data_IF_739562969727
#
_entry.id   IF_739562969727
#
_cell.length_a   1.000
_cell.length_b   1.000
_cell.length_c   1.000
_cell.angle_alpha   90.00
_cell.angle_beta   90.00
_cell.angle_gamma   90.00
#
_symmetry.space_group_name_H-M   'P 1'
#
loop_
_entity.id
_entity.type
_entity.pdbx_description
1 polymer ?
#
# COMPACT_ATOMS: atom_id res chain seq x y z
N UNK A 1 -9.59 -8.93 -18.22
CA UNK A 1 -10.84 -7.46 -17.74
C UNK A 1 -11.00 -7.91 -16.39
N UNK A 2 -11.37 -7.06 -15.24
CA UNK A 2 -12.09 -7.61 -13.93
C UNK A 2 -13.17 -6.97 -14.21
N UNK A 3 -13.99 -8.64 -13.89
CA UNK A 3 -15.70 -8.00 -13.54
C UNK A 3 -16.27 -8.27 -12.33
N UNK A 4 -16.61 -7.15 -11.75
CA UNK A 4 -17.30 -6.82 -10.79
C UNK A 4 -19.05 -6.36 -10.20
N UNK A 5 -19.50 -8.28 -9.64
CA UNK A 5 -21.43 -7.46 -10.35
C UNK A 5 -21.37 -6.80 -9.54
N UNK A 6 -22.24 -6.01 -9.76
CA UNK A 6 -23.13 -5.24 -8.22
C UNK A 6 -24.62 -5.56 -8.92
N UNK A 7 -25.39 -6.61 -9.81
CA UNK A 7 -26.31 -7.18 -9.42
C UNK A 7 -26.38 -8.56 -8.16
N UNK A 8 -27.79 -8.49 -7.85
CA UNK A 8 -28.22 -9.50 -6.77
C UNK A 8 -28.88 -8.55 -5.72
N UNK A 9 -30.20 -9.07 -4.67
CA UNK A 9 -30.69 -8.65 -3.71
C UNK A 9 -29.58 -8.12 -2.41
N UNK A 10 -28.12 -8.08 -2.64
CA UNK A 10 -27.12 -7.44 -1.95
C UNK A 10 -27.09 -6.06 -1.50
N UNK A 11 -26.98 -5.48 -0.63
CA UNK A 11 -26.44 -4.11 -0.72
C UNK A 11 -25.44 -3.85 -1.39
N UNK A 12 -25.02 -2.54 -2.26
CA UNK A 12 -23.44 -2.00 -2.66
C UNK A 12 -22.83 -2.24 -1.48
N UNK A 13 -22.69 -2.16 -0.05
CA UNK A 13 -21.83 -2.29 0.97
C UNK A 13 -21.18 -4.05 0.90
N UNK A 14 -21.95 -5.14 0.68
CA UNK A 14 -21.25 -6.36 0.67
C UNK A 14 -20.56 -6.50 -0.43
N UNK A 15 -20.79 -5.46 -1.25
CA UNK A 15 -20.01 -5.50 -3.13
C UNK A 15 -18.70 -4.43 -2.75
N UNK A 16 -18.81 -3.54 -2.58
CA UNK A 16 -17.72 -2.93 -2.41
C UNK A 16 -17.39 -2.71 -0.75
N UNK A 17 -16.01 -2.60 -0.33
CA UNK A 17 -15.26 -2.15 0.77
C UNK A 17 -14.20 -1.41 1.07
N UNK A 18 -14.06 -1.40 2.23
CA UNK A 18 -12.71 -0.48 2.26
C UNK A 18 -12.15 -0.57 3.31
N UNK A 19 -10.58 -0.86 3.20
CA UNK A 19 -9.37 -1.27 4.25
C UNK A 19 -8.62 -0.30 4.21
N UNK A 20 -7.90 0.04 5.52
CA UNK A 20 -6.92 1.25 6.01
C UNK A 20 -5.65 -0.11 6.77
N UNK A 21 -4.49 0.26 6.16
CA UNK A 21 -3.15 -0.27 6.56
C UNK A 21 -2.05 0.77 6.87
N UNK A 22 -2.22 0.92 8.21
CA UNK A 22 -0.68 1.64 8.65
C UNK A 22 0.17 1.07 8.31
N UNK A 23 0.61 0.18 8.67
CA UNK A 23 1.78 -0.65 8.29
C UNK A 23 2.12 -0.79 6.64
N UNK A 24 1.09 -0.71 5.59
CA UNK A 24 1.22 -0.20 4.43
C UNK A 24 1.43 1.33 4.03
N UNK A 25 1.08 1.91 4.84
CA UNK A 25 1.09 3.16 5.15
C UNK A 25 2.81 3.85 5.05
N UNK A 26 3.26 2.67 6.51
CA UNK A 26 4.37 2.78 6.75
C UNK A 26 5.19 2.60 5.47
N UNK A 27 5.24 1.97 4.68
CA UNK A 27 5.97 1.15 3.75
C UNK A 27 5.82 1.69 2.13
N UNK A 28 4.93 2.58 1.90
CA UNK A 28 4.78 3.21 1.52
C UNK A 28 5.83 4.19 1.13
N UNK A 29 5.42 4.76 2.75
CA UNK A 29 6.17 6.27 2.93
C UNK A 29 7.79 5.74 2.91
N UNK A 30 8.04 4.72 3.31
CA UNK A 30 9.93 4.03 2.96
C UNK A 30 10.18 4.40 1.34
N UNK A 31 9.05 3.73 0.81
CA UNK A 31 9.26 3.31 -0.89
C UNK A 31 8.99 5.06 -1.36
N UNK A 32 8.50 5.82 -0.97
CA UNK A 32 8.54 7.12 -1.35
C UNK A 32 9.74 8.13 -1.45
N UNK A 33 10.58 7.88 -0.11
CA UNK A 33 11.46 7.98 0.47
C UNK A 33 12.55 7.18 -0.59
N UNK A 34 13.08 6.04 -0.28
CA UNK A 34 14.05 5.34 -1.83
C UNK A 34 13.77 5.94 -2.87
N UNK A 35 13.05 6.82 -3.26
CA UNK A 35 12.74 7.53 -4.62
C UNK A 35 14.00 8.33 -4.89
N UNK A 36 14.91 8.53 -5.94
CA UNK A 36 16.44 9.42 -6.24
C UNK A 36 15.44 10.87 -6.72
N UNK A 37 13.64 10.54 -7.53
CA UNK A 37 12.76 11.76 -8.04
C UNK A 37 12.25 11.27 -7.68
N UNK A 38 11.67 12.46 -5.40
CA UNK A 38 10.39 11.94 -4.90
C UNK A 38 9.13 12.59 -5.67
N UNK A 39 8.32 12.29 -5.83
CA UNK A 39 6.73 13.09 -6.28
C UNK A 39 7.16 14.04 -5.57
N UNK A 40 7.02 15.27 -6.25
CA UNK A 40 7.00 17.07 -5.46
C UNK A 40 5.95 17.05 -4.77
N UNK A 41 5.26 16.84 -4.77
CA UNK A 41 4.06 16.40 -3.27
C UNK A 41 4.33 16.21 -2.30
N UNK A 42 5.49 15.13 -1.78
CA UNK A 42 6.34 14.67 -0.85
C UNK A 42 7.93 14.96 -0.90
N UNK A 43 8.61 16.25 -1.88
CA UNK A 43 9.73 16.21 -1.64
C UNK A 43 10.27 16.85 -0.50
N UNK A 44 9.88 17.96 0.15
CA UNK A 44 9.65 18.79 1.03
C UNK A 44 10.09 17.68 2.08
N UNK A 45 8.56 16.84 2.43
CA UNK A 45 8.29 16.13 3.42
C UNK A 45 9.36 14.85 3.59
N UNK A 46 10.15 14.46 2.53
CA UNK A 46 11.26 13.28 2.09
C UNK A 46 13.00 13.73 2.35
N UNK A 47 13.02 15.39 1.92
CA UNK A 47 14.29 15.62 2.71
C UNK A 47 14.27 16.09 4.61
N UNK A 48 13.18 16.48 4.65
CA UNK A 48 12.96 16.45 6.41
C UNK A 48 13.13 15.41 6.86
N UNK A 49 12.72 14.32 6.63
CA UNK A 49 13.21 12.57 6.86
C UNK A 49 14.42 12.01 6.69
N UNK A 50 14.86 12.59 5.45
CA UNK A 50 16.25 11.91 5.39
C UNK A 50 17.32 12.91 6.27
N UNK A 51 16.91 13.88 6.22
CA UNK A 51 18.27 14.62 7.30
C UNK A 51 17.54 14.38 8.55
N UNK A 52 16.20 14.07 8.97
CA UNK A 52 16.28 13.23 10.63
C UNK A 52 16.72 11.73 11.03
N UNK A 53 16.97 11.03 9.83
CA UNK A 53 17.89 10.09 9.54
C UNK A 53 19.13 10.29 9.94
N UNK A 54 19.69 10.86 9.55
CA UNK A 54 21.41 12.00 9.73
C UNK A 54 21.44 11.71 11.31
N UNK A 55 20.39 13.03 11.23
CA UNK A 55 20.12 12.93 13.20
C UNK A 55 20.48 12.07 13.88
N UNK A 56 19.23 11.45 14.09
CA UNK A 56 19.01 9.96 14.70
C UNK A 56 20.00 8.53 14.35
N UNK A 57 20.98 9.16 13.45
CA UNK A 57 22.13 7.93 13.51
C UNK A 57 21.57 7.11 12.67
N UNK A 58 20.25 6.80 12.32
CA UNK A 58 19.92 5.55 11.16
C UNK A 58 19.83 5.42 10.30
N UNK A 59 20.97 6.13 9.07
CA UNK A 59 21.39 6.29 7.82
C UNK A 59 21.98 5.43 7.28
N UNK A 60 22.89 4.39 8.52
CA UNK A 60 23.33 3.36 7.77
C UNK A 60 22.21 2.39 7.56
N UNK A 61 21.43 2.24 8.44
CA UNK A 61 20.53 1.04 8.28
C UNK A 61 19.36 1.23 7.18
N UNK A 62 18.97 2.76 7.17
CA UNK A 62 18.53 3.11 6.00
C UNK A 62 19.50 2.71 4.49
N UNK A 63 20.30 2.67 4.51
CA UNK A 63 20.80 2.41 3.17
C UNK A 63 21.24 1.00 2.42
N UNK A 64 21.17 0.09 4.05
CA UNK A 64 21.29 -1.18 4.07
C UNK A 64 19.49 -1.87 3.26
N UNK A 65 18.59 -0.79 3.95
CA UNK A 65 17.51 -1.77 3.80
C UNK A 65 17.04 -0.55 2.62
N UNK A 66 17.13 0.32 2.22
CA UNK A 66 16.55 1.11 1.03
C UNK A 66 16.03 0.42 -0.34
N UNK A 67 17.19 -0.34 -0.91
CA UNK A 67 16.87 -1.39 -2.08
C UNK A 67 15.70 -1.73 -2.17
N UNK A 68 15.00 -2.63 -0.96
CA UNK A 68 14.03 -3.12 -0.68
C UNK A 68 12.83 -2.49 -0.95
N UNK A 69 12.89 -1.29 -1.09
CA UNK A 69 11.97 -0.31 -0.76
C UNK A 69 11.75 0.41 -2.12
N UNK A 70 13.32 0.87 -3.55
CA UNK A 70 12.76 1.55 -4.62
C UNK A 70 12.32 0.64 -5.42
N UNK A 71 12.14 -0.51 -5.88
CA UNK A 71 11.49 -0.79 -6.81
C UNK A 71 9.72 -0.79 -7.00
N UNK A 72 9.21 -1.41 -5.58
CA UNK A 72 7.70 -1.34 -5.36
C UNK A 72 7.77 -1.58 -3.55
N UNK A 73 6.76 -1.91 -2.78
CA UNK A 73 6.72 -2.12 -1.72
C UNK A 73 6.46 -3.94 -1.43
N UNK A 74 7.46 -3.98 -0.37
CA UNK A 74 7.43 -5.72 -0.18
C UNK A 74 6.18 -6.30 0.20
N UNK A 75 5.86 -7.96 -0.18
CA UNK A 75 4.88 -8.42 0.12
C UNK A 75 4.44 -8.54 1.82
N UNK A 76 5.59 -8.27 2.88
CA UNK A 76 4.80 -8.37 3.95
C UNK A 76 4.35 -6.82 4.80
N UNK A 77 4.15 -5.86 3.48
CA UNK A 77 3.50 -4.99 4.01
C UNK A 77 1.60 -4.81 3.27
N UNK A 78 1.92 -6.11 2.79
CA UNK A 78 0.24 -6.43 1.51
C UNK A 78 -0.55 -5.76 2.22
N UNK A 79 -1.46 -4.69 1.95
CA UNK A 79 -2.69 -4.43 3.12
C UNK A 79 -3.71 -5.33 3.26
N UNK A 80 -3.45 -6.31 2.18
CA UNK A 80 -5.27 -7.66 2.44
C UNK A 80 -4.60 -8.68 3.49
N UNK A 81 -3.06 -9.04 3.88
CA UNK A 81 -2.25 -9.74 4.61
C UNK A 81 -2.35 -9.10 6.09
N UNK A 82 -1.67 -7.68 6.07
CA UNK A 82 -1.91 -6.79 7.47
C UNK A 82 -3.44 -5.97 8.09
N UNK A 83 -4.54 -6.23 7.25
CA UNK A 83 -5.66 -6.13 7.58
C UNK A 83 -5.98 -5.80 8.95
N UNK A 84 -5.73 -6.48 9.67
CA UNK A 84 -5.91 -6.57 11.33
C UNK A 84 -4.64 -5.80 11.96
N UNK A 85 -3.61 -5.30 11.12
CA UNK A 85 -2.21 -4.19 11.80
C UNK A 85 -2.61 -2.98 12.54
N UNK A 86 -2.95 -2.74 13.44
CA UNK A 86 -3.22 -1.43 13.14
C UNK A 86 -3.35 -0.27 14.54
N UNK A 87 -2.12 -1.19 15.55
CA UNK A 87 -1.68 -0.09 16.72
C UNK A 87 0.23 -0.53 16.19
N UNK A 88 0.86 -0.18 17.26
CA UNK A 88 2.54 -0.42 17.32
C UNK A 88 2.53 -1.60 18.02
N UNK A 89 2.17 -1.75 18.53
CA UNK A 89 1.81 -3.78 19.33
C UNK A 89 2.03 -4.49 18.33
N UNK A 90 0.33 -4.61 17.23
CA UNK A 90 0.04 -5.47 16.52
C UNK A 90 0.89 -5.57 15.19
N UNK A 91 2.17 -4.58 15.16
CA UNK A 91 3.05 -4.81 14.62
C UNK A 91 4.58 -4.80 14.56
N UNK A 92 4.80 -5.38 16.01
CA UNK A 92 5.38 -5.60 16.79
C UNK A 92 5.11 -7.26 15.99
N UNK A 93 3.93 -7.67 17.08
CA UNK A 93 3.66 -8.99 17.11
C UNK A 93 3.72 -9.49 15.84
N UNK A 94 3.28 -8.71 14.44
CA UNK A 94 2.98 -9.15 13.30
C UNK A 94 4.30 -9.62 12.52
N UNK A 95 5.71 -8.80 12.75
CA UNK A 95 7.09 -9.04 12.35
C UNK A 95 7.38 -9.76 13.14
N UNK A 96 7.75 -10.04 14.78
CA UNK A 96 7.50 -11.29 15.22
C UNK A 96 7.20 -12.85 15.15
N UNK A 97 5.87 -12.52 14.57
CA UNK A 97 5.15 -14.03 14.78
C UNK A 97 5.67 -15.00 13.03
N UNK A 98 5.58 -13.79 12.16
CA UNK A 98 6.07 -13.91 10.47
C UNK A 98 7.45 -14.52 10.71
N UNK A 99 7.45 -15.73 9.99
CA UNK A 99 8.19 -16.75 9.92
C UNK A 99 9.50 -16.17 8.90
N UNK A 100 10.82 -16.46 9.42
CA UNK A 100 12.13 -16.03 8.55
C UNK A 100 11.85 -16.40 7.48
N UNK A 101 11.46 -17.61 7.26
CA UNK A 101 11.29 -18.04 5.08
C UNK A 101 9.89 -17.19 4.50
N UNK A 102 9.04 -16.67 5.41
CA UNK A 102 8.15 -15.95 4.79
C UNK A 102 8.68 -14.67 4.77
N UNK A 103 9.59 -13.76 5.50
CA UNK A 103 9.62 -12.61 5.58
C UNK A 103 11.01 -13.09 4.42
N UNK A 104 11.68 -13.46 4.53
CA UNK A 104 12.64 -13.97 2.72
C UNK A 104 12.16 -13.64 1.68
N UNK A 105 10.77 -14.55 1.57
CA UNK A 105 10.22 -14.86 0.20
C UNK A 105 9.15 -13.69 0.05
N UNK A 106 8.97 -12.90 1.49
CA UNK A 106 8.58 -11.39 0.82
C UNK A 106 9.19 -10.14 0.52
N UNK A 107 10.45 -10.21 0.64
CA UNK A 107 11.65 -9.37 -0.27
C UNK A 107 12.12 -9.76 -1.26
N UNK A 108 12.17 -11.17 -1.20
CA UNK A 108 12.90 -11.65 -2.74
C UNK A 108 12.68 -11.03 -4.23
N UNK A 109 10.73 -11.02 -4.76
CA UNK A 109 10.56 -10.18 -5.30
C UNK A 109 11.79 -8.41 -6.04
N UNK A 110 11.57 -8.35 -4.53
CA UNK A 110 12.11 -6.90 -5.10
C UNK A 110 13.49 -6.86 -5.11
N UNK A 111 14.30 -8.18 -4.52
CA UNK A 111 16.02 -8.08 -4.42
C UNK A 111 16.39 -8.59 -5.95
N UNK A 112 15.10 -9.65 -6.60
CA UNK A 112 15.46 -9.72 -8.20
C UNK A 112 15.33 -9.12 -8.77
N UNK A 113 14.94 -8.42 -8.93
CA UNK A 113 14.43 -6.89 -9.65
C UNK A 113 15.54 -5.88 -9.42
N UNK A 114 16.15 -5.61 -8.57
CA UNK A 114 17.24 -4.77 -8.29
C UNK A 114 18.44 -5.38 -8.56
N UNK A 115 18.90 -7.34 -8.64
CA UNK A 115 19.56 -7.66 -9.29
C UNK A 115 20.06 -7.39 -10.67
N UNK A 116 19.12 -7.07 -11.31
CA UNK A 116 19.15 -6.83 -12.83
C UNK A 116 19.54 -5.56 -13.24
N UNK A 117 19.70 -4.59 -11.84
CA UNK A 117 20.27 -3.30 -11.90
C UNK A 117 21.75 -3.19 -12.11
N UNK A 118 22.46 -4.58 -11.88
CA UNK A 118 23.97 -4.94 -11.34
C UNK A 118 24.86 -3.91 -10.99
N UNK A 119 23.97 -3.52 -9.52
CA UNK A 119 24.54 -3.12 -8.42
C UNK A 119 24.48 -4.04 -7.19
N UNK A 120 25.74 -4.37 -6.57
CA UNK A 120 25.70 -5.20 -5.70
C UNK A 120 24.96 -4.42 -4.02
N UNK A 121 24.55 -5.54 -3.66
CA UNK A 121 23.36 -5.56 -2.54
C UNK A 121 23.86 -6.13 -1.52
N UNK A 122 24.40 -6.08 -0.61
CA UNK A 122 24.68 -6.75 1.20
C UNK A 122 23.30 -6.92 1.25
N UNK A 123 22.55 -6.80 1.47
CA UNK A 123 21.26 -7.40 1.63
C UNK A 123 20.60 -8.33 1.12
N UNK A 124 20.70 -8.55 -0.04
CA UNK A 124 20.67 -9.78 -0.85
C UNK A 124 21.23 -11.33 -0.20
N UNK A 125 22.69 -11.09 -0.57
CA UNK A 125 23.41 -12.19 0.17
C UNK A 125 23.43 -12.63 1.41
N UNK A 126 23.17 -11.29 2.46
CA UNK A 126 22.92 -11.51 3.92
C UNK A 126 21.70 -12.28 4.29
N UNK A 127 20.54 -12.20 3.74
CA UNK A 127 19.42 -12.55 3.46
C UNK A 127 19.47 -14.00 3.08
N UNK A 128 20.62 -14.88 1.68
CA UNK A 128 20.40 -15.97 1.71
C UNK A 128 21.41 -16.60 2.48
N UNK A 129 21.88 -15.99 3.61
CA UNK A 129 22.99 -16.69 4.19
C UNK A 129 22.41 -16.80 5.84
N UNK A 130 21.63 -15.92 6.27
CA UNK A 130 21.27 -15.38 7.51
C UNK A 130 19.85 -14.41 7.78
N UNK A 131 18.76 -15.33 7.23
CA UNK A 131 17.40 -14.54 7.34
C UNK A 131 17.16 -14.28 9.10
N UNK A 132 17.82 -14.45 9.55
CA UNK A 132 17.64 -14.28 11.37
C UNK A 132 17.94 -12.92 11.42
N UNK A 133 19.10 -13.03 10.82
CA UNK A 133 20.11 -11.43 11.07
C UNK A 133 19.63 -10.42 10.68
N UNK A 134 19.03 -10.54 9.51
CA UNK A 134 18.32 -9.94 8.68
C UNK A 134 17.13 -9.07 8.90
N UNK A 135 16.21 -10.51 9.66
CA UNK A 135 14.90 -9.97 10.05
C UNK A 135 15.05 -8.92 11.53
N UNK A 136 15.91 -10.11 12.07
CA UNK A 136 16.28 -8.92 13.78
C UNK A 136 16.77 -7.43 13.08
N UNK A 137 17.32 -7.10 12.63
CA UNK A 137 17.90 -5.87 11.96
C UNK A 137 16.77 -5.26 11.34
N UNK A 138 16.25 -5.66 10.62
CA UNK A 138 14.78 -5.01 10.15
C UNK A 138 13.58 -4.60 10.65
N UNK A 139 13.10 -5.61 12.08
CA UNK A 139 12.67 -5.02 13.12
C UNK A 139 13.05 -3.87 13.88
N UNK A 140 14.09 -3.76 14.05
CA UNK A 140 14.94 -3.07 14.80
C UNK A 140 14.87 -1.47 14.12
N UNK A 141 15.20 -1.54 12.63
CA UNK A 141 15.04 -0.57 11.72
C UNK A 141 13.59 0.16 12.20
N UNK A 142 12.27 -0.78 11.50
CA UNK A 142 11.38 -0.38 11.05
C UNK A 142 10.38 -0.03 12.92
N UNK A 143 10.90 -0.39 13.82
CA UNK A 143 10.51 -0.17 14.69
C UNK A 143 10.86 1.39 15.27
N UNK A 144 12.56 1.56 15.27
CA UNK A 144 12.62 2.95 15.10
C UNK A 144 12.39 4.06 14.17
N UNK A 145 12.47 3.97 13.30
CA UNK A 145 11.32 4.33 11.96
C UNK A 145 9.79 4.91 12.60
N UNK A 146 9.24 3.67 12.91
CA UNK A 146 7.99 4.08 13.68
C UNK A 146 7.75 4.91 14.45
N UNK A 147 8.38 5.39 15.76
CA UNK A 147 8.49 6.07 16.41
C UNK A 147 8.96 6.93 16.81
N UNK A 148 10.36 7.21 16.02
CA UNK A 148 10.96 8.63 14.93
C UNK A 148 10.33 9.52 14.43
N UNK A 149 9.81 9.01 13.41
CA UNK A 149 9.14 9.75 12.16
C UNK A 149 7.52 9.47 11.58
N UNK A 150 7.80 7.63 12.05
CA UNK A 150 5.95 7.84 11.21
C UNK A 150 4.96 7.62 12.23
N UNK A 151 4.62 7.74 13.44
CA UNK A 151 3.76 7.36 14.61
C UNK A 151 2.58 8.85 14.72
N UNK A 152 4.29 9.90 14.52
CA UNK A 152 3.41 11.58 14.36
C UNK A 152 2.69 11.81 13.01
N UNK A 153 3.06 11.46 12.21
CA UNK A 153 3.03 11.54 10.83
C UNK A 153 1.32 10.60 10.60
N UNK A 154 1.59 10.05 11.11
CA UNK A 154 0.22 8.67 11.03
C UNK A 154 -1.01 9.30 11.69
N UNK A 155 -0.51 10.10 13.11
CA UNK A 155 -2.12 10.74 13.79
C UNK A 155 -2.66 11.88 13.18
N UNK A 156 -0.97 12.63 12.25
CA UNK A 156 -1.82 13.86 11.46
C UNK A 156 -2.50 13.44 9.98
N UNK A 157 -2.03 11.92 9.85
CA UNK A 157 -2.73 11.16 8.69
C UNK A 157 -4.30 10.55 8.99
N UNK A 158 -4.27 10.36 9.50
CA UNK A 158 -5.58 9.63 10.04
C UNK A 158 -6.67 9.86 10.47
N UNK A 159 -7.07 11.18 10.51
CA UNK A 159 -8.65 12.04 10.21
C UNK A 159 -8.91 11.94 8.84
N UNK A 160 -7.83 11.73 7.97
CA UNK A 160 -7.82 12.13 6.44
C UNK A 160 -8.37 10.56 5.71
N UNK A 161 -7.85 9.79 6.81
CA UNK A 161 -8.64 8.10 6.19
C UNK A 161 -10.24 8.13 6.41
N UNK A 162 -10.31 8.73 7.61
CA UNK A 162 -11.71 8.78 8.41
C UNK A 162 -12.49 9.05 7.10
N UNK A 163 -11.83 10.72 6.69
CA UNK A 163 -13.27 11.13 5.80
C UNK A 163 -12.97 11.28 4.48
N UNK A 164 -12.23 9.79 3.78
CA UNK A 164 -12.06 9.52 2.77
C UNK A 164 -13.24 8.00 3.10
N UNK A 165 -13.32 7.62 3.85
CA UNK A 165 -13.90 6.06 4.22
C UNK A 165 -15.57 7.00 4.68
N UNK A 166 -15.99 7.94 5.39
CA UNK A 166 -16.80 8.77 4.71
C UNK A 166 -17.11 8.95 3.27
N UNK A 167 -16.59 9.49 2.43
CA UNK A 167 -17.11 9.56 1.32
C UNK A 167 -16.83 8.44 0.34
N UNK A 168 -16.47 7.47 0.49
CA UNK A 168 -16.59 5.79 0.20
C UNK A 168 -18.22 5.78 0.57
N UNK A 169 -18.61 5.51 2.05
CA UNK A 169 -19.82 5.37 2.80
C UNK A 169 -20.98 5.73 2.10
N UNK A 170 -20.68 8.03 1.45
CA UNK A 170 -21.58 7.93 1.07
C UNK A 170 -21.71 7.69 -0.37
N UNK A 171 -20.60 7.48 -0.95
CA UNK A 171 -20.87 7.05 -2.54
C UNK A 171 -21.32 5.62 -2.38
N UNK A 172 -21.56 4.70 -1.56
CA UNK A 172 -22.42 3.63 -1.70
C UNK A 172 -24.10 3.66 -1.69
N UNK A 173 -24.50 4.74 -1.75
CA UNK A 173 -25.91 5.23 -1.33
C UNK A 173 -26.52 4.90 -2.84
N UNK A 174 -25.96 4.69 -3.86
CA UNK A 174 -26.37 4.74 -5.35
C UNK A 174 -25.07 4.34 -6.24
N UNK A 175 -25.84 3.35 -7.26
CA UNK A 175 -25.06 2.97 -8.69
C UNK A 175 -24.09 4.38 -8.87
N UNK A 176 -24.62 5.63 -9.38
CA UNK A 176 -24.33 6.52 -9.94
C UNK A 176 -23.21 6.97 -9.37
N UNK A 177 -23.48 7.60 -7.90
CA UNK A 177 -22.12 7.64 -7.14
C UNK A 177 -21.42 7.38 -6.76
N UNK A 178 -21.62 5.92 -6.53
CA UNK A 178 -20.03 5.00 -6.39
C UNK A 178 -19.39 4.91 -8.06
N UNK A 179 -20.04 4.67 -9.05
CA UNK A 179 -19.40 4.65 -10.16
C UNK A 179 -18.76 6.45 -10.17
N UNK A 180 -19.41 7.36 -10.05
CA UNK A 180 -18.77 8.63 -10.50
C UNK A 180 -17.62 8.97 -9.71
N UNK A 181 -17.41 8.34 -8.23
CA UNK A 181 -16.75 8.38 -7.39
C UNK A 181 -15.50 7.24 -7.66
N UNK A 182 -15.61 6.29 -8.37
CA UNK A 182 -14.51 5.04 -8.91
C UNK A 182 -13.85 5.67 -10.53
N UNK A 183 -14.59 6.34 -11.00
CA UNK A 183 -14.02 7.73 -11.61
C UNK A 183 -13.12 8.32 -11.63
N UNK A 184 -13.07 8.75 -10.52
CA UNK A 184 -12.15 10.03 -9.84
C UNK A 184 -10.75 9.55 -9.53
N UNK A 185 -11.17 8.18 -8.90
CA UNK A 185 -9.84 7.37 -8.98
C UNK A 185 -9.54 7.58 -10.12
N UNK A 186 -10.00 6.57 -10.89
CA UNK A 186 -9.21 5.74 -12.19
C UNK A 186 -10.71 5.78 -13.48
N UNK A 187 -10.18 6.71 -14.76
CA UNK A 187 -11.58 6.92 -15.42
C UNK A 187 -11.41 5.58 -16.24
N UNK A 188 -10.72 4.73 -16.08
CA UNK A 188 -11.10 3.64 -16.81
C UNK A 188 -12.03 2.64 -15.99
N UNK A 189 -12.64 3.02 -15.03
CA UNK A 189 -14.26 2.51 -14.39
C UNK A 189 -14.96 2.62 -15.27
N UNK A 190 -16.02 1.21 -15.93
CA UNK A 190 -16.93 1.69 -16.83
C UNK A 190 -17.75 0.68 -16.27
N UNK A 191 -19.08 1.26 -15.86
CA UNK A 191 -20.17 0.48 -15.31
C UNK A 191 -21.14 -0.53 -16.69
N UNK A 192 -21.28 -1.55 -16.80
CA UNK A 192 -22.13 -2.20 -17.59
C UNK A 192 -23.25 -2.39 -17.27
N UNK A 193 -24.73 -1.76 -17.71
CA UNK A 193 -25.53 -1.58 -17.42
C UNK A 193 -26.51 -2.74 -17.64
N UNK A 194 -25.99 -4.00 -18.99
CA UNK A 194 -26.48 -4.76 -18.99
C UNK A 194 -26.55 -6.20 -18.31
N UNK A 195 -25.17 -6.05 -17.74
CA UNK A 195 -24.83 -7.09 -16.76
C UNK A 195 -24.93 -6.65 -15.16
N UNK A 196 -25.37 -5.48 -15.16
CA UNK A 196 -25.58 -4.78 -13.49
C UNK A 196 -24.20 -5.09 -13.17
N UNK A 197 -22.84 -4.62 -13.86
CA UNK A 197 -21.41 -5.07 -13.24
C UNK A 197 -20.39 -4.09 -13.37
N UNK A 198 -19.40 -3.52 -12.40
CA UNK A 198 -18.38 -2.57 -12.90
C UNK A 198 -17.04 -3.50 -13.53
N UNK A 199 -16.47 -2.71 -14.47
CA UNK A 199 -15.96 -3.06 -15.62
C UNK A 199 -14.51 -2.40 -14.95
N UNK A 200 -13.25 -3.32 -15.32
CA UNK A 200 -11.84 -2.60 -14.94
C UNK A 200 -10.87 -3.14 -16.60
N UNK A 201 -10.75 -2.25 -17.20
CA UNK A 201 -10.17 -2.70 -18.47
C UNK A 201 -8.35 -3.03 -17.99
N UNK A 202 -7.73 -3.93 -18.56
CA UNK A 202 -6.44 -4.20 -17.38
C UNK A 202 -5.50 -4.84 -18.85
N UNK A 203 -6.66 -5.04 -19.95
CA UNK A 203 -5.15 -5.63 -21.42
C UNK A 203 -5.58 -7.08 -21.11
N UNK A 204 -5.81 -7.83 -20.15
CA UNK A 204 -5.56 -9.12 -20.03
C UNK A 204 -6.66 -10.11 -20.51
N UNK A 205 -6.17 -11.31 -21.64
CA UNK A 205 -6.76 -11.68 -22.46
C UNK A 205 -8.11 -12.32 -22.05
N UNK A 206 -8.35 -13.00 -20.64
CA UNK A 206 -9.51 -13.47 -20.13
C UNK A 206 -10.11 -12.78 -19.21
N UNK A 207 -11.32 -12.39 -19.04
CA UNK A 207 -12.56 -11.96 -18.42
C UNK A 207 -12.07 -13.13 -16.63
N UNK A 208 -11.96 -11.82 -15.91
CA UNK A 208 -11.67 -12.82 -13.97
C UNK A 208 -13.13 -11.67 -13.67
N UNK A 209 -13.65 -12.83 -13.40
CA UNK A 209 -15.13 -12.21 -12.09
C UNK A 209 -14.57 -12.61 -10.78
N UNK A 210 -14.69 -11.23 -10.20
CA UNK A 210 -14.76 -11.10 -8.57
C UNK A 210 -15.85 -11.22 -8.17
N UNK A 211 -15.89 -11.15 -6.47
CA UNK A 211 -17.23 -10.88 -5.93
C UNK A 211 -17.54 -9.73 -5.30
N UNK A 212 -16.14 -9.06 -4.84
CA UNK A 212 -16.22 -7.63 -4.17
C UNK A 212 -15.08 -7.03 -5.10
N UNK A 213 -15.52 -5.54 -4.68
CA UNK A 213 -14.20 -4.87 -4.42
C UNK A 213 -13.62 -4.19 -3.24
N UNK A 214 -12.27 -4.08 -3.17
CA UNK A 214 -12.15 -3.21 -1.58
C UNK A 214 -11.26 -2.57 -1.97
N UNK A 215 -11.49 -1.31 -1.57
CA UNK A 215 -10.47 0.14 -1.79
C UNK A 215 -9.63 -0.18 -0.76
N UNK A 216 -8.28 0.33 -0.71
CA UNK A 216 -7.24 0.61 -0.38
C UNK A 216 -6.81 2.05 -0.55
N UNK A 217 -7.29 3.49 -0.19
CA UNK A 217 -6.73 4.59 0.03
C UNK A 217 -5.08 4.46 0.52
N UNK A 218 -4.26 5.19 -0.22
CA UNK A 218 -3.12 5.54 0.31
C UNK A 218 -2.41 6.73 0.19
N UNK A 219 -1.71 7.54 0.90
CA UNK A 219 -1.05 9.01 1.12
C UNK A 219 -0.13 9.08 -0.05
N UNK A 220 0.89 8.16 0.97
CA UNK A 220 2.25 7.72 0.63
C UNK A 220 2.50 6.97 -0.86
N UNK A 221 1.55 6.43 -1.59
CA UNK A 221 1.25 5.56 -2.84
C UNK A 221 1.23 6.96 -4.17
N UNK A 222 2.24 7.02 -4.66
CA UNK A 222 2.76 7.82 -5.67
C UNK A 222 1.88 7.35 -7.52
N UNK A 223 2.31 5.81 -7.60
CA UNK A 223 1.70 5.35 -8.39
C UNK A 223 0.10 5.55 -8.90
N UNK A 224 -0.12 5.16 -10.66
CA UNK A 224 -1.57 5.53 -10.67
C UNK A 224 -2.58 4.13 -9.90
N UNK A 225 -3.33 4.47 -10.13
CA UNK A 225 -4.41 3.11 -9.67
C UNK A 225 -4.38 2.04 -9.86
N UNK A 226 -4.09 0.95 -9.27
CA UNK A 226 -4.04 -0.06 -9.31
C UNK A 226 -4.65 -1.16 -8.80
N UNK A 227 -5.30 -2.20 -9.82
CA UNK A 227 -6.11 -3.42 -9.35
C UNK A 227 -5.53 -4.44 -9.54
N UNK A 228 -5.58 -4.90 -8.92
CA UNK A 228 -4.93 -6.48 -8.32
C UNK A 228 -6.28 -7.57 -8.35
N UNK A 229 -6.55 -8.77 -8.59
CA UNK A 229 -7.40 -9.83 -8.26
C UNK A 229 -6.29 -10.27 -7.03
N UNK A 230 -7.15 -11.23 -6.18
CA UNK A 230 -6.36 -11.85 -5.11
C UNK A 230 -7.88 -12.72 -4.41
N UNK A 231 -7.47 -13.93 -4.65
CA UNK A 231 -9.18 -14.82 -4.65
C UNK A 231 -10.26 -14.66 -5.27
N UNK A 232 -11.35 -14.18 -4.66
CA UNK A 232 -12.87 -13.60 -4.76
C UNK A 232 -12.72 -11.81 -4.81
N UNK A 233 -11.85 -11.44 -4.54
CA UNK A 233 -11.65 -9.86 -4.45
C UNK A 233 -10.67 -9.01 -5.61
N UNK A 234 -11.11 -7.91 -5.86
CA UNK A 234 -10.53 -7.26 -6.86
C UNK A 234 -9.92 -6.25 -5.79
N UNK A 235 -8.92 -5.86 -5.71
CA UNK A 235 -7.99 -4.97 -4.41
C UNK A 235 -7.80 -3.54 -5.07
N UNK A 236 -8.25 -2.46 -5.10
CA UNK A 236 -8.00 -1.14 -5.55
C UNK A 236 -6.90 -0.61 -4.75
N UNK A 237 -5.90 -0.52 -5.36
CA UNK A 237 -5.18 0.53 -4.71
C UNK A 237 -4.61 1.94 -4.85
N UNK A 238 -5.24 2.97 -4.79
CA UNK A 238 -4.85 4.00 -5.29
C UNK A 238 -4.58 5.30 -4.06
N UNK A 239 -3.76 6.59 -4.81
CA UNK A 239 -3.72 7.66 -3.92
C UNK A 239 -4.95 8.56 -3.71
N UNK A 240 -5.29 9.14 -2.65
CA UNK A 240 -6.68 9.98 -2.47
C UNK A 240 -5.93 11.59 -1.82
N UNK A 241 -6.56 12.29 -2.89
CA UNK A 241 -6.48 13.82 -2.60
C UNK A 241 -7.62 14.12 -2.45
N UNK A 242 -7.54 14.99 -1.00
CA UNK A 242 -8.44 15.43 -0.27
C UNK A 242 -8.62 17.09 -0.99
N UNK A 243 -9.66 17.55 -1.93
CA UNK A 243 -9.76 18.57 -2.11
C UNK A 243 -9.48 19.75 -1.41
N UNK A 244 -9.06 20.63 -1.74
CA UNK A 244 -8.39 21.52 -0.74
C UNK A 244 -9.41 22.56 -0.06
N UNK A 245 -11.03 22.09 -0.09
CA UNK A 245 -11.64 23.44 -0.22
C UNK A 245 -12.68 22.54 1.39
N UNK A 246 -12.55 23.16 2.57
CA UNK A 246 -13.44 22.77 3.26
C UNK A 246 -15.04 23.39 3.00
N UNK A 247 -16.38 22.50 2.45
CA UNK A 247 -17.71 22.96 2.53
C UNK A 247 -17.88 23.68 4.31
#
# INVERSE_FOLDING_TARGET
MILIPLSGHSPLPHKISYSVSPLYELAASLHALAQETPDPRLADWAADILAGFRAARIQSDWEYFRPMFTLAIPDAFDPLQTRGVMAVDDQYDYFFTLSEEAFANSLRPMLDAWEKTGEDVPLAADLQEDPAFVKGRFNLFISTYWQLFFASQWEALAPRFVREAERIHLSLRSLDEITAYLRTIAPRFRYDAEQEQLVWENGAPDAQHVQQLVLYPSHFYTGAASLAKKGACAHLLYHFEQCKTPC
#
